data_IF_255675905499
#
_entry.id   IF_255675905499
#
_cell.length_a   1.000
_cell.length_b   1.000
_cell.length_c   1.000
_cell.angle_alpha   90.00
_cell.angle_beta   90.00
_cell.angle_gamma   90.00
#
_symmetry.space_group_name_H-M   'P 1'
#
loop_
_entity.id
_entity.type
_entity.pdbx_description
1 polymer ?
#
# COMPACT_ATOMS: atom_id res chain seq x y z
N UNK A 1 -43.41 16.95 25.24
CA UNK A 1 -43.25 16.40 24.02
C UNK A 1 -41.64 17.12 23.80
N UNK A 2 -40.50 16.78 24.15
CA UNK A 2 -39.41 17.45 23.29
C UNK A 2 -39.17 17.06 21.87
N UNK A 3 -38.98 17.57 21.20
CA UNK A 3 -38.36 17.62 19.81
C UNK A 3 -36.72 17.43 20.17
N UNK A 4 -36.36 16.41 20.37
CA UNK A 4 -34.80 16.08 19.98
C UNK A 4 -34.62 16.61 18.89
N UNK A 5 -34.54 17.98 18.33
CA UNK A 5 -33.49 18.20 17.37
C UNK A 5 -32.53 17.29 16.70
N UNK A 6 -32.89 16.49 15.68
CA UNK A 6 -32.21 15.93 14.80
C UNK A 6 -30.93 16.63 14.41
N UNK A 7 -29.89 16.73 15.19
CA UNK A 7 -28.41 17.58 14.74
C UNK A 7 -28.30 16.62 13.72
N UNK A 8 -27.83 17.87 12.54
CA UNK A 8 -27.52 17.49 11.00
C UNK A 8 -26.07 16.98 11.41
N UNK A 9 -26.01 15.51 10.82
CA UNK A 9 -25.05 15.15 10.72
C UNK A 9 -23.50 15.15 9.98
N UNK A 10 -22.46 15.89 10.58
CA UNK A 10 -21.30 16.22 9.50
C UNK A 10 -21.30 15.54 8.44
N UNK A 11 -21.43 16.21 6.93
CA UNK A 11 -21.29 15.54 6.06
C UNK A 11 -19.96 15.42 5.98
N UNK A 12 -18.81 14.32 5.81
CA UNK A 12 -17.66 13.80 4.84
C UNK A 12 -17.73 13.12 3.59
N UNK A 13 -17.21 14.19 2.89
CA UNK A 13 -17.12 13.63 1.30
C UNK A 13 -15.40 13.02 1.27
N UNK A 14 -15.59 11.81 1.03
CA UNK A 14 -13.99 10.67 1.23
C UNK A 14 -13.58 11.11 -0.57
N UNK A 15 -12.28 11.40 -0.68
CA UNK A 15 -11.85 10.87 -2.27
C UNK A 15 -11.29 9.71 -2.51
N UNK A 16 -11.39 8.57 -2.70
CA UNK A 16 -10.41 7.53 -3.35
C UNK A 16 -11.34 6.34 -2.17
N UNK A 17 -11.68 5.32 -3.01
CA UNK A 17 -12.30 4.17 -2.53
C UNK A 17 -11.21 2.88 -2.17
N UNK A 18 -9.76 3.40 -1.95
CA UNK A 18 -9.06 2.49 -1.49
C UNK A 18 -8.86 1.80 -0.29
N UNK A 19 -7.88 1.49 0.72
CA UNK A 19 -7.38 1.18 1.70
C UNK A 19 -7.94 2.08 2.38
N UNK A 20 -7.41 3.64 2.57
CA UNK A 20 -7.45 4.24 3.54
C UNK A 20 -8.69 5.03 3.66
N UNK A 21 -8.99 5.00 2.16
CA UNK A 21 -10.43 5.58 1.88
C UNK A 21 -11.46 4.92 2.48
N UNK A 22 -12.00 3.69 2.12
CA UNK A 22 -12.50 2.88 2.75
C UNK A 22 -12.40 1.93 4.44
N UNK A 23 -11.32 2.25 4.87
CA UNK A 23 -11.47 2.40 6.38
C UNK A 23 -11.75 3.18 7.28
N UNK A 24 -11.50 4.66 6.88
CA UNK A 24 -11.73 5.68 7.08
C UNK A 24 -12.91 5.78 7.05
N UNK A 25 -13.82 5.57 5.73
CA UNK A 25 -15.37 5.85 5.55
C UNK A 25 -16.05 4.65 6.71
N UNK A 26 -15.63 3.61 6.45
CA UNK A 26 -16.20 2.58 7.87
C UNK A 26 -16.35 3.17 9.33
N UNK A 27 -15.31 3.91 9.92
CA UNK A 27 -14.81 4.19 11.05
C UNK A 27 -15.43 5.56 11.76
N UNK A 28 -15.53 6.21 10.31
CA UNK A 28 -16.36 7.55 10.51
C UNK A 28 -17.92 7.28 10.57
N UNK A 29 -18.62 6.18 10.06
CA UNK A 29 -19.76 5.66 9.67
C UNK A 29 -19.98 5.19 11.15
N UNK A 30 -19.13 4.54 11.52
CA UNK A 30 -19.62 4.11 13.26
C UNK A 30 -19.31 5.49 14.28
N UNK A 31 -19.12 6.53 13.75
CA UNK A 31 -19.39 7.43 14.90
C UNK A 31 -19.93 7.98 14.67
N UNK A 32 -20.98 8.06 13.49
CA UNK A 32 -22.33 8.81 13.15
C UNK A 32 -22.43 9.75 12.47
N UNK A 33 -20.86 10.13 11.36
CA UNK A 33 -20.74 10.98 10.19
C UNK A 33 -21.76 10.44 9.06
N UNK A 34 -22.15 11.41 7.80
CA UNK A 34 -22.96 11.19 6.73
C UNK A 34 -21.83 10.80 6.20
N UNK A 35 -21.70 9.98 5.40
CA UNK A 35 -20.04 9.95 4.29
C UNK A 35 -20.56 9.67 3.44
N UNK A 36 -19.84 10.15 2.13
CA UNK A 36 -20.03 9.58 0.67
C UNK A 36 -18.65 9.46 0.07
N UNK A 37 -18.69 8.60 -0.12
CA UNK A 37 -17.13 7.72 -1.28
C UNK A 37 -16.97 8.02 -2.73
N UNK A 38 -16.24 8.64 -3.18
CA UNK A 38 -15.88 9.10 -4.68
C UNK A 38 -15.03 8.64 -5.14
N UNK A 39 -14.90 7.99 -5.95
CA UNK A 39 -13.79 7.27 -7.04
C UNK A 39 -14.21 6.91 -8.59
N UNK A 40 -12.96 6.88 -9.01
CA UNK A 40 -13.34 6.48 -11.01
C UNK A 40 -13.69 5.26 -11.28
N UNK A 41 -13.84 4.77 -10.52
CA UNK A 41 -14.70 3.25 -10.37
C UNK A 41 -15.09 2.62 -9.16
N UNK A 42 -15.94 1.48 -9.54
CA UNK A 42 -16.83 0.65 -8.35
C UNK A 42 -15.64 0.56 -7.25
N UNK A 43 -15.73 0.78 -6.23
CA UNK A 43 -14.88 -0.01 -5.10
C UNK A 43 -14.96 -1.63 -4.92
N UNK A 44 -13.96 -2.18 -4.70
CA UNK A 44 -12.41 -1.79 -4.65
C UNK A 44 -11.64 -1.55 -6.45
N UNK A 45 -11.56 -0.10 -6.46
CA UNK A 45 -10.68 0.16 -7.74
C UNK A 45 -9.18 -0.49 -8.31
N UNK A 46 -10.17 -1.19 -9.73
CA UNK A 46 -8.72 -2.26 -10.18
C UNK A 46 -7.34 -1.94 -10.26
N UNK A 47 -7.67 -0.68 -10.76
CA UNK A 47 -5.81 0.01 -11.18
C UNK A 47 -5.61 0.63 -9.60
N UNK A 48 -5.99 0.45 -8.51
CA UNK A 48 -5.45 0.94 -7.21
C UNK A 48 -4.11 -0.06 -6.60
N UNK A 49 -3.27 0.55 -5.89
CA UNK A 49 -2.38 0.15 -5.22
C UNK A 49 -3.47 -1.09 -4.23
N UNK A 50 -3.92 -0.21 -3.97
CA UNK A 50 -5.07 -1.37 -2.59
C UNK A 50 -5.35 -3.08 -3.23
N UNK A 51 -5.45 -3.02 -4.49
CA UNK A 51 -6.05 -4.41 -4.92
C UNK A 51 -4.77 -4.89 -5.75
N UNK A 52 -4.54 -6.07 -5.33
CA UNK A 52 -3.57 -7.44 -5.57
C UNK A 52 -4.45 -8.74 -5.09
N UNK A 53 -4.06 -10.02 -6.24
CA UNK A 53 -3.88 -11.50 -5.44
C UNK A 53 -3.42 -11.65 -4.07
N UNK A 54 -2.60 -10.33 -3.74
CA UNK A 54 -1.72 -10.96 -2.63
C UNK A 54 -1.01 -9.76 -1.98
N UNK A 55 -0.59 -9.59 -0.58
CA UNK A 55 -0.38 -8.78 0.29
C UNK A 55 0.04 -9.45 1.43
N UNK A 56 1.46 -8.54 1.81
CA UNK A 56 2.47 -9.32 2.84
C UNK A 56 1.56 -9.20 4.34
N UNK A 57 1.36 -9.50 5.09
CA UNK A 57 0.67 -9.83 6.45
C UNK A 57 1.93 -10.27 7.05
N UNK A 58 2.86 -8.60 8.02
CA UNK A 58 3.25 -9.34 9.15
C UNK A 58 3.43 -8.17 9.87
N UNK A 59 4.14 -8.10 11.62
CA UNK A 59 4.24 -6.72 12.32
C UNK A 59 6.11 -6.43 12.48
N UNK A 60 6.84 -7.06 11.34
CA UNK A 60 7.86 -7.23 11.38
C UNK A 60 8.39 -6.07 10.36
N UNK A 61 9.15 -4.64 11.16
CA UNK A 61 9.60 -3.59 11.19
C UNK A 61 11.28 -2.95 12.19
N UNK A 62 11.44 -2.61 11.78
CA UNK A 62 12.64 -1.57 12.29
C UNK A 62 12.23 -0.43 13.28
N UNK A 63 10.97 0.32 12.64
CA UNK A 63 10.12 1.14 13.38
C UNK A 63 9.23 0.68 14.55
N UNK A 64 9.61 0.71 15.59
CA UNK A 64 9.00 0.23 16.78
C UNK A 64 7.62 0.61 17.00
N UNK A 65 6.88 2.02 16.43
CA UNK A 65 5.77 2.30 15.89
C UNK A 65 4.50 0.90 15.22
N UNK A 66 4.65 1.04 14.34
CA UNK A 66 4.50 0.40 13.40
C UNK A 66 4.82 -1.04 13.25
N UNK A 67 6.31 -1.67 14.31
CA UNK A 67 6.19 -3.23 14.83
C UNK A 67 5.11 -3.57 15.72
N UNK A 68 4.46 -2.51 16.46
CA UNK A 68 3.14 -2.92 17.52
C UNK A 68 2.02 -2.76 16.84
N UNK A 69 2.00 -1.65 16.17
CA UNK A 69 0.43 -1.32 14.97
C UNK A 69 0.62 -2.56 13.90
N UNK A 70 1.85 -3.32 13.96
CA UNK A 70 1.55 -4.50 13.20
C UNK A 70 1.30 -5.20 13.67
N UNK A 71 1.48 -5.97 14.86
CA UNK A 71 1.31 -6.82 15.86
C UNK A 71 0.11 -6.50 16.46
N UNK A 72 -0.88 -5.65 16.65
CA UNK A 72 -2.30 -5.69 16.73
C UNK A 72 -3.30 -5.44 15.47
N UNK A 73 -2.63 -5.10 14.11
CA UNK A 73 -3.36 -5.86 13.11
C UNK A 73 -3.74 -6.93 12.85
N UNK A 74 -2.66 -7.95 13.42
CA UNK A 74 -2.58 -9.58 13.22
C UNK A 74 -4.03 -10.13 14.06
N UNK A 75 -4.32 -9.18 15.07
CA UNK A 75 -5.27 -9.93 15.97
C UNK A 75 -6.81 -10.02 14.64
N UNK A 76 -6.91 -8.95 14.16
CA UNK A 76 -7.71 -8.95 12.70
C UNK A 76 -7.84 -9.53 11.75
N UNK A 77 -6.76 -10.07 11.66
CA UNK A 77 -5.99 -11.11 10.27
C UNK A 77 -6.53 -12.07 10.90
N UNK A 78 -6.52 -12.50 11.98
CA UNK A 78 -6.61 -13.60 12.43
C UNK A 78 -8.16 -14.52 13.19
N UNK A 79 -8.64 -13.02 13.32
CA UNK A 79 -10.28 -12.65 13.61
C UNK A 79 -11.33 -12.75 11.93
N UNK A 80 -11.61 -11.34 12.22
CA UNK A 80 -12.63 -10.84 11.19
C UNK A 80 -12.36 -11.20 9.96
N UNK A 81 -10.75 -10.76 9.34
CA UNK A 81 -10.38 -10.91 8.07
C UNK A 81 -9.49 -12.67 7.91
N UNK A 82 -9.95 -13.53 8.81
CA UNK A 82 -9.31 -14.86 8.79
C UNK A 82 -9.47 -15.60 7.55
N UNK A 83 -11.12 -15.53 7.21
CA UNK A 83 -10.78 -15.93 5.46
C UNK A 83 -9.70 -15.65 4.24
N UNK A 84 -9.62 -14.34 4.80
CA UNK A 84 -8.35 -14.00 3.33
C UNK A 84 -7.03 -13.71 4.09
N UNK A 85 -6.92 -14.59 4.90
CA UNK A 85 -5.25 -14.57 5.50
C UNK A 85 -4.54 -16.15 5.32
N UNK A 86 -3.76 -16.13 5.03
CA UNK A 86 -3.20 -17.13 4.64
C UNK A 86 -2.12 -16.94 5.76
N UNK A 87 -1.79 -17.82 6.75
CA UNK A 87 -0.60 -17.91 7.78
C UNK A 87 0.58 -19.03 7.06
N UNK A 88 1.52 -18.24 5.73
CA UNK A 88 2.01 -19.22 5.61
C UNK A 88 3.90 -18.55 6.30
N UNK A 89 4.01 -18.20 7.12
CA UNK A 89 5.11 -17.67 7.56
C UNK A 89 5.55 -16.32 6.38
N UNK A 90 7.01 -16.23 7.40
CA UNK A 90 7.60 -15.09 6.38
C UNK A 90 8.85 -15.54 6.42
N UNK A 91 9.76 -15.40 5.54
CA UNK A 91 11.39 -15.73 5.35
C UNK A 91 12.03 -14.24 4.89
N UNK A 92 12.50 -13.36 6.23
CA UNK A 92 12.94 -12.39 5.81
C UNK A 92 14.48 -12.49 6.09
N UNK A 93 15.05 -11.86 4.55
CA UNK A 93 16.71 -12.22 4.39
C UNK A 93 17.23 -11.14 3.81
N UNK A 94 18.76 -10.99 3.92
CA UNK A 94 19.77 -10.01 3.45
C UNK A 94 20.91 -11.29 2.50
N UNK A 95 21.36 -10.14 1.58
CA UNK A 95 22.81 -10.47 1.54
C UNK A 95 23.82 -10.07 2.12
N UNK A 96 24.77 -10.42 2.67
CA UNK A 96 25.97 -9.95 3.19
C UNK A 96 25.85 -10.12 4.58
N UNK A 97 26.79 -9.36 5.47
CA UNK A 97 27.03 -9.59 6.49
C UNK A 97 26.27 -9.35 7.66
N UNK A 98 25.69 -8.00 7.50
CA UNK A 98 24.55 -7.54 8.20
C UNK A 98 23.59 -6.23 7.46
N UNK A 99 22.66 -6.64 7.70
CA UNK A 99 21.23 -5.60 7.59
C UNK A 99 20.41 -4.79 8.08
N UNK A 100 20.78 -3.60 8.72
CA UNK A 100 20.16 -3.07 10.04
C UNK A 100 18.90 -2.88 10.00
N UNK A 101 18.20 -3.31 8.58
CA UNK A 101 16.98 -2.98 9.39
C UNK A 101 16.32 -4.64 9.55
N UNK A 102 16.43 -5.10 8.93
CA UNK A 102 16.64 -6.81 9.52
C UNK A 102 16.91 -7.05 10.78
N UNK A 103 18.10 -6.47 11.28
CA UNK A 103 18.34 -6.97 12.93
C UNK A 103 17.91 -5.73 13.80
N UNK A 104 17.18 -4.42 13.31
CA UNK A 104 16.73 -3.89 14.59
C UNK A 104 14.71 -4.29 13.92
N UNK A 105 14.55 -4.92 13.07
CA UNK A 105 13.24 -5.42 12.78
C UNK A 105 13.26 -7.20 13.95
N UNK A 106 14.22 -7.50 13.85
CA UNK A 106 14.31 -9.03 14.62
C UNK A 106 14.35 -8.59 16.40
N UNK A 107 15.41 -7.82 16.35
CA UNK A 107 15.32 -6.64 18.05
C UNK A 107 13.74 -6.30 18.83
N UNK A 108 12.76 -6.02 17.57
CA UNK A 108 11.35 -5.34 17.98
C UNK A 108 10.74 -6.66 18.00
N UNK A 109 10.85 -7.96 17.41
CA UNK A 109 9.95 -9.03 17.00
C UNK A 109 10.47 -9.50 18.93
N UNK A 110 11.71 -9.69 18.89
CA UNK A 110 12.08 -10.22 20.32
C UNK A 110 11.48 -9.26 21.29
N UNK A 111 11.27 -7.96 21.73
CA UNK A 111 11.07 -7.22 22.53
C UNK A 111 9.55 -7.86 22.60
N UNK A 112 9.00 -7.92 21.60
CA UNK A 112 7.67 -8.15 21.48
C UNK A 112 6.94 -9.27 21.73
N UNK A 113 7.93 -10.49 22.43
CA UNK A 113 8.41 -11.94 22.55
C UNK A 113 7.54 -12.57 21.85
N UNK A 114 7.99 -12.68 20.22
CA UNK A 114 7.97 -13.54 18.69
C UNK A 114 9.12 -13.60 18.61
N UNK A 115 9.19 -14.99 18.86
CA UNK A 115 10.61 -15.72 18.62
C UNK A 115 10.47 -16.15 17.46
N UNK A 116 11.44 -15.79 16.43
CA UNK A 116 12.20 -15.98 15.37
C UNK A 116 13.35 -16.94 15.08
N UNK A 117 13.30 -17.74 14.06
CA UNK A 117 14.27 -18.87 13.62
C UNK A 117 15.22 -18.14 12.78
N UNK A 118 16.55 -17.93 13.58
CA UNK A 118 17.65 -17.48 12.31
C UNK A 118 18.33 -18.55 11.53
N UNK A 119 18.57 -18.36 10.32
CA UNK A 119 19.25 -19.29 9.76
C UNK A 119 19.99 -18.41 8.45
N UNK A 120 21.19 -19.06 8.04
CA UNK A 120 22.21 -18.51 6.97
C UNK A 120 22.47 -19.89 5.71
N UNK A 121 22.74 -19.72 4.89
CA UNK A 121 23.13 -19.95 3.70
C UNK A 121 21.76 -21.55 3.41
N UNK A 122 22.50 -22.73 3.19
CA UNK A 122 21.63 -23.64 2.20
C UNK A 122 20.34 -23.66 3.80
N UNK A 123 20.56 -23.78 5.12
CA UNK A 123 19.76 -24.02 6.08
C UNK A 123 18.60 -22.96 5.91
N UNK A 124 18.48 -22.22 5.04
CA UNK A 124 17.43 -21.56 4.77
C UNK A 124 16.66 -22.26 4.01
N UNK A 125 16.87 -23.41 3.67
CA UNK A 125 16.03 -24.80 2.72
C UNK A 125 15.32 -25.31 3.00
N UNK A 126 15.49 -25.07 4.63
CA UNK A 126 14.76 -25.81 5.89
C UNK A 126 13.29 -25.43 5.84
N UNK A 127 13.18 -23.92 5.33
CA UNK A 127 11.81 -23.17 5.49
C UNK A 127 11.00 -23.37 4.15
N UNK A 128 11.47 -23.84 3.07
CA UNK A 128 11.30 -23.79 2.01
C UNK A 128 12.40 -24.82 0.67
N UNK A 129 12.17 -26.11 1.06
CA UNK A 129 12.73 -27.29 0.31
C UNK A 129 12.97 -26.95 -1.02
N UNK A 130 11.79 -26.52 -1.89
CA UNK A 130 12.13 -25.82 -3.44
C UNK A 130 12.79 -24.72 -3.78
N UNK A 131 13.57 -23.93 -2.92
CA UNK A 131 14.86 -23.14 -3.10
C UNK A 131 15.87 -23.99 -3.52
N UNK A 132 16.33 -23.77 -4.80
CA UNK A 132 17.20 -24.04 -5.68
C UNK A 132 18.50 -23.34 -5.53
N UNK A 133 18.62 -22.08 -5.46
CA UNK A 133 19.70 -20.73 -5.88
C UNK A 133 20.69 -21.23 -4.99
N UNK A 134 21.91 -20.17 -5.07
CA UNK A 134 22.97 -20.31 -4.11
C UNK A 134 22.29 -19.14 -2.95
N UNK A 135 22.62 -19.85 -1.90
CA UNK A 135 21.94 -19.09 -0.93
C UNK A 135 23.37 -18.65 0.17
N UNK A 136 24.89 -18.51 -0.79
CA UNK A 136 25.99 -19.19 0.93
C UNK A 136 26.07 -17.88 1.19
N UNK A 137 25.72 -16.55 0.74
CA UNK A 137 25.57 -14.83 1.49
C UNK A 137 24.41 -14.45 1.64
N UNK A 138 23.45 -15.15 1.94
CA UNK A 138 22.25 -15.03 2.71
C UNK A 138 21.78 -15.45 3.96
N UNK A 139 21.47 -14.95 5.01
CA UNK A 139 21.34 -14.83 5.88
C UNK A 139 19.68 -14.28 6.26
N UNK A 140 19.18 -14.67 7.45
CA UNK A 140 17.55 -14.25 7.53
C UNK A 140 17.28 -14.75 8.95
N UNK A 141 15.88 -14.60 9.10
CA UNK A 141 14.68 -15.00 9.92
C UNK A 141 13.88 -15.24 9.41
N UNK A 142 12.95 -16.58 9.76
CA UNK A 142 11.85 -17.20 9.47
C UNK A 142 11.04 -16.62 10.76
N UNK A 143 9.72 -15.50 10.19
CA UNK A 143 8.77 -15.40 10.97
C UNK A 143 7.05 -16.35 11.01
N UNK A 144 6.98 -17.28 12.29
CA UNK A 144 5.54 -18.21 11.71
C UNK A 144 4.32 -17.76 11.84
N UNK A 145 4.05 -16.76 12.64
CA UNK A 145 2.98 -15.81 12.68
C UNK A 145 2.78 -14.80 11.42
N UNK A 146 3.90 -14.94 10.65
CA UNK A 146 3.23 -14.25 9.21
C UNK A 146 2.06 -14.82 8.06
N UNK A 147 2.33 -13.93 7.13
CA UNK A 147 1.83 -14.47 5.83
C UNK A 147 1.42 -13.94 4.78
N UNK A 148 0.53 -13.45 3.86
CA UNK A 148 -0.03 -12.67 3.43
C UNK A 148 -1.71 -12.98 3.24
N UNK A 149 -2.51 -11.87 2.38
CA UNK A 149 -3.89 -11.75 2.40
C UNK A 149 -4.04 -11.82 0.96
N UNK A 150 -5.32 -12.33 0.62
CA UNK A 150 -5.82 -12.00 -0.35
C UNK A 150 -6.85 -10.45 -0.55
N UNK A 151 -5.95 -9.67 -1.25
CA UNK A 151 -6.31 -8.69 -0.70
C UNK A 151 -7.15 -7.60 -1.71
N UNK A 152 -7.74 -8.57 -2.99
CA UNK A 152 -8.98 -8.25 -3.69
C UNK A 152 -10.38 -8.20 -2.60
N UNK A 153 -10.50 -9.82 -2.18
CA UNK A 153 -11.37 -10.61 -1.66
C UNK A 153 -11.61 -9.85 -0.18
N UNK A 154 -10.32 -9.17 0.52
CA UNK A 154 -10.63 -8.53 1.72
C UNK A 154 -11.14 -7.55 1.33
N UNK A 155 -10.86 -6.14 0.61
CA UNK A 155 -11.31 -4.92 0.30
C UNK A 155 -12.31 -4.93 -0.32
N UNK A 156 -12.92 -5.74 -1.52
CA UNK A 156 -14.57 -6.43 -1.28
C UNK A 156 -15.33 -6.38 -0.31
N UNK A 157 -14.89 -6.97 0.49
CA UNK A 157 -15.11 -7.67 2.24
C UNK A 157 -15.69 -6.16 2.37
N UNK A 158 -14.32 -5.37 2.80
CA UNK A 158 -14.74 -4.15 3.27
C UNK A 158 -15.65 -3.12 2.59
N UNK A 159 -15.25 -3.25 1.25
CA UNK A 159 -16.62 -2.43 0.90
C UNK A 159 -17.71 -2.17 1.24
N UNK A 160 -18.37 -3.95 1.32
CA UNK A 160 -19.23 -4.65 1.24
C UNK A 160 -20.09 -4.08 3.26
N UNK A 161 -18.97 -4.15 3.97
CA UNK A 161 -19.44 -3.38 5.56
C UNK A 161 -19.71 -2.00 5.02
N UNK A 162 -18.66 -1.21 4.06
CA UNK A 162 -19.22 0.01 4.13
C UNK A 162 -20.84 0.14 3.58
N UNK A 163 -20.95 -0.04 2.46
CA UNK A 163 -22.30 -0.38 2.02
C UNK A 163 -23.43 -0.71 3.15
N UNK A 164 -23.22 -2.14 4.10
CA UNK A 164 -23.95 -1.86 5.10
C UNK A 164 -24.34 -1.32 6.26
N UNK A 165 -23.75 -0.61 6.49
CA UNK A 165 -23.51 0.34 7.31
C UNK A 165 -23.93 1.89 7.00
N UNK A 166 -24.29 2.09 5.82
CA UNK A 166 -24.72 3.38 5.28
C UNK A 166 -24.16 4.12 4.39
N UNK A 167 -22.88 3.42 3.81
CA UNK A 167 -21.89 4.90 3.36
C UNK A 167 -22.31 4.41 1.78
N UNK A 168 -22.56 5.96 1.46
CA UNK A 168 -23.07 6.12 -0.06
C UNK A 168 -21.75 6.12 -0.96
N UNK A 169 -21.86 6.04 -2.02
CA UNK A 169 -20.59 5.87 -3.52
C UNK A 169 -21.09 6.58 -4.55
N UNK A 170 -20.35 7.03 -5.22
CA UNK A 170 -20.49 7.37 -6.55
C UNK A 170 -18.78 7.26 -7.04
N UNK A 171 -19.23 6.42 -8.16
CA UNK A 171 -18.01 6.51 -9.39
C UNK A 171 -18.46 6.59 -10.56
N UNK A 172 -17.41 6.52 -11.47
CA UNK A 172 -17.27 6.85 -12.58
C UNK A 172 -16.96 7.99 -12.85
N UNK A 173 -17.78 9.24 -14.13
CA UNK A 173 -17.57 10.20 -14.38
C UNK A 173 -18.85 11.16 -13.16
N UNK A 174 -19.12 10.59 -12.28
CA UNK A 174 -20.18 11.42 -10.84
C UNK A 174 -19.01 11.09 -9.71
N UNK A 175 -18.20 9.87 -9.26
CA UNK A 175 -16.96 9.71 -8.70
C UNK A 175 -15.73 10.28 -8.97
N UNK A 176 -15.31 10.49 -10.06
CA UNK A 176 -13.89 11.27 -10.56
C UNK A 176 -13.79 12.53 -10.26
N UNK A 177 -13.19 12.64 -9.25
CA UNK A 177 -12.97 14.58 -8.46
C UNK A 177 -11.63 14.64 -9.71
N UNK A 178 -12.30 15.80 -10.40
CA UNK A 178 -10.88 16.72 -10.72
C UNK A 178 -10.52 17.76 -10.10
N UNK A 179 -11.11 18.66 -9.08
CA UNK A 179 -10.44 19.61 -8.42
C UNK A 179 -11.52 19.88 -7.05
N UNK A 180 -10.83 20.29 -6.34
CA UNK A 180 -11.42 21.18 -4.74
C UNK A 180 -12.19 22.42 -5.38
N UNK A 181 -13.73 22.50 -4.14
CA UNK A 181 -14.54 23.78 -4.25
C UNK A 181 -13.87 24.28 -3.53
N UNK A 182 -13.71 25.23 -3.37
CA UNK A 182 -13.22 26.71 -2.36
C UNK A 182 -14.32 27.76 -2.28
N UNK A 183 -13.94 28.15 -0.69
CA UNK A 183 -14.41 29.68 -0.36
C UNK A 183 -13.37 30.53 0.57
N UNK A 184 -12.67 31.32 -0.11
CA UNK A 184 -11.28 31.38 0.16
C UNK A 184 -9.86 30.43 0.98
N UNK A 185 -9.82 30.47 1.40
CA UNK A 185 -8.70 29.05 2.34
C UNK A 185 -9.56 28.25 2.51
N UNK A 186 -11.11 27.87 2.76
CA UNK A 186 -11.88 26.87 3.28
C UNK A 186 -12.41 25.85 1.79
N UNK A 187 -12.36 24.86 1.82
CA UNK A 187 -12.54 24.14 1.23
C UNK A 187 -14.19 23.39 1.55
N UNK A 188 -14.99 23.69 0.33
CA UNK A 188 -16.71 23.53 0.66
C UNK A 188 -16.88 22.34 -0.23
N UNK A 189 -16.17 21.13 -0.99
CA UNK A 189 -16.59 20.32 -1.54
C UNK A 189 -15.79 20.00 -2.57
N UNK A 190 -16.50 19.65 -3.65
CA UNK A 190 -15.55 18.70 -4.83
C UNK A 190 -15.85 18.71 -6.33
N UNK A 191 -15.43 19.33 -7.16
CA UNK A 191 -16.36 19.04 -8.69
C UNK A 191 -15.49 17.60 -9.22
N UNK A 192 -16.78 17.54 -9.68
CA UNK A 192 -16.68 16.05 -10.34
C UNK A 192 -16.22 16.01 -11.68
N UNK A 193 -15.93 15.41 -12.91
CA UNK A 193 -15.73 14.60 -14.23
C UNK A 193 -17.00 15.25 -14.92
N UNK A 194 -18.15 14.47 -14.65
CA UNK A 194 -19.51 14.94 -14.51
C UNK A 194 -20.04 16.29 -14.61
N UNK A 195 -19.38 17.34 -14.02
CA UNK A 195 -19.38 18.54 -13.96
C UNK A 195 -20.06 19.18 -12.80
N UNK A 196 -20.35 17.90 -12.13
CA UNK A 196 -21.47 18.19 -10.69
C UNK A 196 -20.31 18.79 -9.47
N UNK A 197 -20.91 19.76 -8.55
CA UNK A 197 -20.17 20.43 -7.45
C UNK A 197 -20.83 19.73 -6.17
N UNK A 198 -20.19 18.73 -5.75
CA UNK A 198 -20.65 18.16 -4.56
C UNK A 198 -20.24 18.53 -3.23
N UNK A 199 -21.51 19.34 -2.54
CA UNK A 199 -20.99 20.16 -1.03
C UNK A 199 -20.53 19.73 -0.08
N UNK A 200 -19.46 19.61 0.91
CA UNK A 200 -19.04 18.75 2.04
C UNK A 200 -18.68 19.58 3.22
N UNK A 201 -18.81 19.37 4.39
CA UNK A 201 -18.18 19.96 5.85
C UNK A 201 -17.02 19.53 6.01
N UNK A 202 -16.71 18.67 5.69
CA UNK A 202 -15.31 18.37 5.51
C UNK A 202 -15.03 17.13 4.19
N UNK A 203 -13.86 17.63 3.55
CA UNK A 203 -12.91 16.31 2.56
C UNK A 203 -12.00 15.69 2.77
N UNK A 204 -11.78 14.76 2.75
CA UNK A 204 -10.76 13.10 2.82
C UNK A 204 -10.46 13.91 1.52
N UNK A 205 -9.01 13.34 1.43
CA UNK A 205 -8.33 13.07 0.36
C UNK A 205 -7.58 11.58 0.61
N UNK A 206 -8.13 10.79 0.21
CA UNK A 206 -7.43 9.27 0.79
C UNK A 206 -7.26 8.79 -0.74
N UNK A 207 -6.89 9.42 -1.65
CA UNK A 207 -6.31 8.92 -3.13
C UNK A 207 -5.20 8.70 -3.25
N UNK A 208 -4.22 8.14 -2.56
CA UNK A 208 -3.00 7.30 -2.51
C UNK A 208 -1.97 8.64 -3.46
N UNK A 209 -1.67 7.54 -4.33
CA UNK A 209 -0.33 7.87 -5.36
C UNK A 209 -1.17 9.16 -6.36
N UNK A 210 -2.47 9.40 -6.50
CA UNK A 210 -3.09 10.48 -7.47
C UNK A 210 -3.43 11.58 -6.64
N UNK A 211 -2.64 11.63 -5.10
CA UNK A 211 -3.26 13.14 -4.14
C UNK A 211 -2.33 14.61 -5.08
N UNK A 212 -1.14 14.14 -5.72
CA UNK A 212 -0.72 15.00 -6.37
C UNK A 212 -1.54 15.95 -7.58
N UNK A 213 -2.10 15.45 -7.99
CA UNK A 213 -3.39 15.56 -9.32
C UNK A 213 -4.71 16.68 -8.23
N UNK A 214 -4.59 16.80 -6.88
CA UNK A 214 -5.34 17.39 -6.38
C UNK A 214 -5.02 18.57 -5.29
N UNK A 215 -4.02 18.31 -5.18
CA UNK A 215 -2.94 19.18 -4.05
C UNK A 215 -1.76 19.37 -3.86
N UNK A 216 -1.03 20.16 -3.82
CA UNK A 216 0.40 19.90 -3.61
C UNK A 216 1.26 19.76 -2.65
N UNK A 217 1.99 18.51 -2.77
CA UNK A 217 2.45 17.59 -1.87
C UNK A 217 4.20 18.10 -1.39
N UNK A 218 4.92 18.88 -2.05
CA UNK A 218 5.82 19.92 -1.51
C UNK A 218 6.89 19.15 -0.88
N UNK A 219 8.04 17.87 -1.43
CA UNK A 219 8.48 16.83 -0.82
C UNK A 219 8.12 16.09 0.31
N UNK A 220 6.34 16.24 0.38
CA UNK A 220 6.07 15.56 1.80
C UNK A 220 5.87 14.24 1.44
N UNK A 221 4.99 13.91 -0.06
CA UNK A 221 5.15 12.79 -0.73
C UNK A 221 5.13 12.59 -1.49
N UNK A 222 6.05 11.62 -2.21
CA UNK A 222 6.13 11.40 -3.88
C UNK A 222 5.54 9.82 -4.61
N UNK A 223 4.81 10.00 -5.85
CA UNK A 223 4.28 8.94 -6.16
C UNK A 223 5.57 8.38 -6.84
N UNK A 224 5.60 7.06 -6.69
CA UNK A 224 6.62 5.58 -7.28
C UNK A 224 5.93 4.71 -7.80
N UNK A 225 5.92 4.46 -9.08
CA UNK A 225 5.78 2.97 -9.39
C UNK A 225 6.56 1.96 -9.04
N UNK A 226 6.23 0.71 -8.83
CA UNK A 226 6.97 -0.61 -7.98
C UNK A 226 6.95 -1.83 -9.35
N UNK A 227 7.69 -2.43 -9.84
CA UNK A 227 7.49 -4.12 -10.06
C UNK A 227 6.68 -4.90 -10.05
N UNK A 228 5.64 -5.34 -10.64
CA UNK A 228 4.82 -6.65 -9.81
C UNK A 228 4.93 -7.32 -11.71
N UNK A 229 5.43 -8.74 -11.22
CA UNK A 229 5.02 -9.74 -11.98
C UNK A 229 4.76 -11.16 -12.03
N UNK A 230 3.80 -11.48 -12.80
CA UNK A 230 3.07 -12.64 -12.14
C UNK A 230 3.63 -13.99 -12.90
N UNK A 231 3.99 -15.04 -13.09
CA UNK A 231 4.19 -16.62 -13.95
C UNK A 231 3.21 -17.51 -13.55
N UNK A 232 2.40 -18.23 -14.43
CA UNK A 232 1.53 -19.21 -14.37
C UNK A 232 2.49 -20.53 -13.92
N UNK A 233 2.36 -21.44 -12.66
CA UNK A 233 2.90 -22.57 -12.68
C UNK A 233 1.80 -23.67 -12.78
N UNK A 234 2.46 -24.99 -13.34
CA UNK A 234 1.28 -26.18 -13.56
C UNK A 234 1.21 -26.44 -11.96
N UNK A 235 0.23 -27.70 -12.31
CA UNK A 235 -0.25 -28.00 -10.50
C UNK A 235 1.12 -28.72 -9.73
N UNK A 236 1.67 -29.09 -10.60
CA UNK A 236 3.14 -30.11 -9.83
C UNK A 236 4.20 -28.80 -9.56
N UNK A 237 4.48 -27.94 -9.98
CA UNK A 237 5.17 -26.70 -9.36
C UNK A 237 4.82 -26.17 -8.57
N UNK A 238 3.10 -26.04 -8.71
CA UNK A 238 2.41 -25.33 -7.51
C UNK A 238 2.73 -26.09 -6.56
N UNK A 239 2.39 -27.48 -6.26
CA UNK A 239 2.72 -28.34 -5.06
C UNK A 239 4.17 -28.09 -4.39
N UNK A 240 5.12 -27.97 -5.52
CA UNK A 240 6.46 -27.78 -4.97
C UNK A 240 6.36 -26.79 -3.84
N UNK A 241 5.66 -25.63 -4.16
CA UNK A 241 6.38 -23.92 -3.34
C UNK A 241 4.90 -23.74 -3.15
N UNK A 242 3.73 -24.87 -2.15
CA UNK A 242 2.67 -24.25 -1.75
C UNK A 242 2.87 -24.27 -0.11
N UNK A 243 3.85 -24.93 0.75
CA UNK A 243 3.84 -24.84 1.60
C UNK A 243 5.50 -23.43 1.90
N UNK A 244 5.99 -23.26 1.20
CA UNK A 244 6.85 -22.55 1.02
C UNK A 244 6.32 -21.03 1.79
N UNK A 245 6.92 -20.25 2.44
CA UNK A 245 6.58 -18.66 3.27
C UNK A 245 6.75 -17.52 2.26
N UNK A 246 6.26 -16.47 2.63
CA UNK A 246 6.31 -15.34 1.61
C UNK A 246 8.27 -15.38 1.83
N UNK A 247 8.85 -14.58 1.00
CA UNK A 247 10.02 -14.67 0.64
C UNK A 247 10.18 -13.07 0.45
N UNK A 248 11.07 -12.03 1.50
CA UNK A 248 11.62 -11.04 1.10
C UNK A 248 13.08 -10.87 1.26
N UNK A 249 13.71 -10.58 0.19
CA UNK A 249 15.15 -10.25 0.04
C UNK A 249 15.32 -8.69 0.58
N UNK A 250 15.40 -8.14 1.38
CA UNK A 250 15.66 -6.79 1.82
C UNK A 250 16.94 -5.81 0.84
N UNK A 251 17.67 -6.39 0.63
CA UNK A 251 19.25 -6.42 -0.30
C UNK A 251 18.69 -5.76 -1.68
N UNK A 252 18.12 -6.58 -2.29
CA UNK A 252 16.96 -6.37 -3.43
C UNK A 252 16.05 -5.52 -3.89
N UNK A 253 15.38 -6.10 -2.13
CA UNK A 253 13.85 -5.89 -2.80
C UNK A 253 12.69 -6.23 -2.53
N UNK A 254 13.58 -7.57 -3.71
CA UNK A 254 12.79 -8.42 -4.20
C UNK A 254 11.56 -8.89 -3.41
N UNK A 255 10.80 -9.57 -3.32
CA UNK A 255 10.32 -10.59 -2.76
C UNK A 255 9.01 -11.32 -3.61
N UNK A 256 8.51 -12.67 -2.99
CA UNK A 256 7.55 -13.57 -3.66
C UNK A 256 6.54 -14.34 -2.77
N UNK A 257 5.65 -14.66 -3.04
CA UNK A 257 4.50 -15.09 -2.56
C UNK A 257 4.33 -16.48 -2.48
N UNK A 258 3.61 -17.82 -2.11
CA UNK A 258 3.50 -19.07 -2.28
C UNK A 258 2.73 -19.05 -3.31
N UNK A 259 2.16 -19.50 -4.14
CA UNK A 259 1.38 -19.54 -5.32
C UNK A 259 -0.12 -19.47 -5.01
N UNK A 260 -0.75 -18.48 -5.49
CA UNK A 260 -1.92 -18.65 -5.25
C UNK A 260 -2.86 -19.67 -5.81
N UNK A 261 -4.25 -20.27 -4.45
CA UNK A 261 -4.33 -21.39 -4.60
C UNK A 261 -5.86 -21.56 -5.66
N UNK A 262 -5.95 -22.62 -6.25
CA UNK A 262 -6.81 -22.58 -7.23
C UNK A 262 -6.27 -21.98 -8.57
N UNK A 263 -5.74 -20.95 -9.02
CA UNK A 263 -4.80 -20.58 -9.75
C UNK A 263 -3.76 -20.77 -10.21
N UNK A 264 -2.98 -21.42 -9.36
CA UNK A 264 -1.51 -21.37 -9.07
C UNK A 264 -0.80 -20.37 -9.70
N UNK A 265 -1.25 -19.28 -9.19
CA UNK A 265 -0.63 -17.92 -9.62
C UNK A 265 0.99 -17.86 -9.09
N UNK A 266 2.23 -17.56 -9.66
CA UNK A 266 3.40 -17.37 -8.12
C UNK A 266 3.47 -15.52 -8.98
N UNK A 267 3.13 -15.11 -8.07
CA UNK A 267 3.76 -13.18 -7.96
C UNK A 267 4.64 -13.43 -7.36
N UNK A 268 5.21 -11.94 -7.98
CA UNK A 268 6.85 -11.66 -7.59
C UNK A 268 6.04 -10.14 -7.64
N UNK A 269 7.40 -9.26 -6.32
CA UNK A 269 7.37 -7.94 -7.23
C UNK A 269 8.60 -7.45 -6.49
N UNK A 270 8.55 -5.64 -6.76
CA UNK A 270 10.04 -5.33 -6.04
C UNK A 270 9.38 -3.88 -5.34
N UNK A 271 10.27 -4.23 -3.83
CA UNK A 271 10.15 -2.94 -2.65
C UNK A 271 11.34 -2.41 -3.02
N UNK A 272 11.55 -1.28 -3.90
CA UNK A 272 12.44 -0.72 -3.90
C UNK A 272 12.35 0.68 -4.32
N UNK A 273 13.36 1.35 -4.41
CA UNK A 273 13.03 3.19 -4.88
C UNK A 273 11.87 3.43 -5.79
N UNK A 274 12.07 2.65 -6.96
CA UNK A 274 10.89 2.72 -7.82
C UNK A 274 11.40 3.60 -9.02
N UNK A 275 10.25 3.92 -9.92
CA UNK A 275 10.23 5.00 -10.98
C UNK A 275 9.30 6.20 -10.86
N UNK A 276 9.68 7.06 -10.90
CA UNK A 276 8.86 8.40 -11.54
C UNK A 276 8.55 9.11 -12.52
N UNK A 277 7.36 9.80 -12.65
CA UNK A 277 6.92 10.17 -13.85
C UNK A 277 7.31 11.39 -13.75
N UNK A 278 7.25 12.48 -14.97
CA UNK A 278 7.50 13.97 -15.22
C UNK A 278 5.87 14.29 -16.05
N UNK A 279 4.47 14.57 -15.41
CA UNK A 279 3.84 15.48 -16.10
C UNK A 279 3.43 16.39 -15.53
N UNK A 280 2.68 17.46 -16.33
CA UNK A 280 2.34 18.56 -16.14
C UNK A 280 0.61 17.72 -15.92
N UNK A 281 -0.05 18.13 -15.00
CA UNK A 281 -0.96 18.24 -14.02
C UNK A 281 -1.99 19.03 -14.56
N UNK A 282 -3.26 18.78 -14.80
CA UNK A 282 -4.40 19.96 -14.72
C UNK A 282 -4.11 20.81 -13.21
N UNK A 283 -4.32 22.37 -13.15
CA UNK A 283 -4.50 23.24 -11.78
C UNK A 283 -2.93 22.86 -11.44
N UNK A 284 -1.71 22.30 -11.80
CA UNK A 284 -0.41 21.56 -11.17
C UNK A 284 0.87 23.26 -12.00
N UNK A 285 1.26 24.05 -11.39
CA UNK A 285 2.26 25.23 -12.04
C UNK A 285 3.62 24.49 -11.88
N UNK A 286 3.79 23.12 -11.66
CA UNK A 286 5.26 22.05 -11.54
C UNK A 286 4.58 20.74 -12.24
N UNK A 287 5.79 19.76 -13.05
CA UNK A 287 5.59 18.94 -13.45
C UNK A 287 5.46 17.97 -12.07
N UNK A 288 4.64 16.94 -12.31
CA UNK A 288 4.78 16.36 -10.66
C UNK A 288 5.01 14.54 -11.29
N UNK A 289 5.44 13.68 -10.81
CA UNK A 289 5.55 12.37 -10.39
C UNK A 289 4.26 11.91 -9.98
N UNK A 290 2.79 11.34 -10.80
CA UNK A 290 1.47 10.72 -10.60
C UNK A 290 1.61 9.72 -11.32
N UNK A 291 0.34 8.98 -11.77
CA UNK A 291 -0.34 8.04 -12.20
C UNK A 291 -1.14 8.92 -13.19
N UNK A 292 -1.26 8.37 -14.01
CA UNK A 292 -3.06 8.84 -15.01
C UNK A 292 -4.31 9.31 -14.28
N UNK A 293 -5.03 10.05 -14.66
CA UNK A 293 -6.78 10.42 -14.11
C UNK A 293 -7.33 9.25 -14.96
N UNK A 294 -6.81 9.22 -16.10
CA UNK A 294 -8.03 7.78 -16.78
C UNK A 294 -7.77 6.68 -16.09
N UNK A 295 -8.69 5.87 -16.77
CA UNK A 295 -8.60 4.46 -16.74
C UNK A 295 -7.44 3.88 -17.14
N UNK A 296 -6.67 3.23 -16.54
CA UNK A 296 -5.76 2.60 -17.61
C UNK A 296 -4.50 2.28 -17.08
N UNK A 297 -4.52 2.92 -16.32
CA UNK A 297 -2.86 3.06 -15.81
C UNK A 297 -1.77 2.31 -15.31
N UNK A 298 -2.67 0.96 -15.83
CA UNK A 298 -1.88 -0.49 -15.71
C UNK A 298 -2.07 -1.42 -17.31
N UNK A 299 -0.96 -1.03 -18.20
CA UNK A 299 -0.97 -1.35 -18.82
C UNK A 299 -0.51 -3.22 -18.27
N UNK A 300 -1.10 -4.07 -18.69
CA UNK A 300 -0.67 -5.48 -18.14
C UNK A 300 0.83 -5.91 -18.68
N UNK A 301 1.19 -5.53 -19.86
CA UNK A 301 2.19 -6.21 -20.81
C UNK A 301 3.76 -5.26 -20.87
N UNK A 302 3.52 -4.55 -19.36
CA UNK A 302 4.56 -3.67 -19.66
C UNK A 302 5.56 -3.30 -18.53
N UNK A 303 6.86 -3.52 -18.29
CA UNK A 303 7.17 -2.58 -17.73
C UNK A 303 9.06 -2.71 -18.08
N UNK A 304 9.51 -1.38 -17.53
CA UNK A 304 10.85 -0.80 -17.84
C UNK A 304 11.96 -2.84 -18.49
N UNK A 305 12.78 -2.37 -18.81
CA UNK A 305 13.32 -3.29 -19.14
C UNK A 305 14.27 -4.05 -17.86
N UNK A 306 14.60 -2.73 -17.13
CA UNK A 306 15.76 -3.21 -15.92
C UNK A 306 14.81 -3.21 -14.57
N UNK A 307 13.40 -3.13 -14.83
CA UNK A 307 12.46 -3.49 -13.73
C UNK A 307 11.95 -5.29 -13.71
N UNK A 308 12.24 -5.43 -15.68
CA UNK A 308 11.17 -7.07 -15.56
C UNK A 308 13.20 -7.64 -15.23
N UNK A 309 14.28 -7.22 -15.87
CA UNK A 309 15.42 -8.10 -15.42
C UNK A 309 15.35 -8.40 -13.76
N UNK A 310 15.37 -7.04 -12.88
CA UNK A 310 15.28 -7.42 -11.49
C UNK A 310 14.53 -8.20 -10.99
N UNK A 311 13.08 -8.53 -11.39
CA UNK A 311 12.42 -9.72 -10.94
C UNK A 311 12.66 -10.76 -11.45
N UNK A 312 12.87 -11.09 -12.41
CA UNK A 312 13.77 -12.37 -13.09
C UNK A 312 15.42 -12.41 -12.45
N UNK A 313 16.01 -11.78 -11.75
CA UNK A 313 17.44 -12.45 -11.35
C UNK A 313 17.13 -12.57 -9.25
N UNK A 314 16.01 -12.10 -9.37
CA UNK A 314 15.46 -12.08 -7.78
C UNK A 314 14.86 -13.55 -8.35
N UNK A 315 13.95 -14.02 -8.92
CA UNK A 315 13.46 -15.22 -9.07
C UNK A 315 14.38 -16.25 -9.46
N UNK A 316 15.43 -15.59 -9.93
CA UNK A 316 17.11 -16.75 -10.32
C UNK A 316 17.77 -17.38 -9.26
N UNK A 317 17.38 -16.12 -8.41
CA UNK A 317 18.47 -16.06 -7.28
C UNK A 317 17.88 -17.32 -5.90
N UNK A 318 16.11 -17.50 -6.28
CA UNK A 318 15.73 -18.45 -4.97
C UNK A 318 15.59 -19.85 -5.91
N UNK A 319 14.88 -19.56 -6.90
CA UNK A 319 13.62 -20.33 -7.70
C UNK A 319 14.62 -20.35 -9.57
N UNK A 320 15.48 -21.11 -9.32
CA UNK A 320 16.34 -20.98 -10.66
C UNK A 320 15.62 -21.88 -12.03
N UNK A 321 14.98 -23.29 -11.32
CA UNK A 321 14.13 -23.94 -12.70
C UNK A 321 13.34 -23.02 -12.93
N UNK A 322 12.59 -21.98 -12.78
CA UNK A 322 11.37 -21.32 -13.25
C UNK A 322 11.71 -20.02 -13.79
N UNK A 323 12.79 -19.93 -13.58
CA UNK A 323 13.54 -18.15 -14.13
C UNK A 323 13.06 -17.84 -16.07
N UNK A 324 13.38 -18.84 -16.29
CA UNK A 324 12.59 -19.23 -17.95
C UNK A 324 11.28 -18.79 -18.25
N UNK A 325 10.40 -18.93 -17.19
CA UNK A 325 8.66 -18.58 -17.17
C UNK A 325 8.98 -17.14 -17.66
N UNK A 326 7.98 -17.52 -18.68
CA UNK A 326 7.46 -16.02 -19.15
C UNK A 326 6.40 -15.55 -18.35
N UNK A 327 6.47 -14.32 -17.82
CA UNK A 327 5.33 -13.79 -17.45
C UNK A 327 4.07 -13.39 -18.31
N UNK A 328 3.14 -14.50 -17.20
CA UNK A 328 1.53 -14.04 -17.56
C UNK A 328 0.98 -12.68 -17.11
N UNK A 329 1.44 -11.89 -16.53
CA UNK A 329 0.93 -10.35 -16.12
C UNK A 329 1.94 -9.73 -15.77
N UNK A 330 2.29 -8.45 -16.13
CA UNK A 330 3.33 -7.45 -15.31
C UNK A 330 2.42 -6.31 -15.46
N UNK A 331 3.43 -5.69 -14.53
CA UNK A 331 2.55 -3.96 -14.27
C UNK A 331 3.56 -3.22 -13.42
N UNK A 332 3.28 -1.91 -13.48
CA UNK A 332 3.57 -1.10 -12.32
C UNK A 332 2.48 -0.77 -11.17
N UNK A 333 3.22 -1.00 -10.05
CA UNK A 333 1.92 -0.57 -9.00
C UNK A 333 2.50 0.18 -8.01
N UNK A 334 1.65 1.34 -8.32
CA UNK A 334 1.79 3.25 -7.83
C UNK A 334 1.81 3.02 -5.71
N UNK A 335 3.06 3.87 -5.33
CA UNK A 335 2.89 3.98 -4.33
C UNK A 335 2.86 5.85 -3.83
N UNK A 336 2.36 5.76 -2.37
CA UNK A 336 2.63 7.70 -2.22
C UNK A 336 3.78 7.36 -1.45
N UNK A 337 5.11 7.66 -1.58
CA UNK A 337 6.41 7.56 -0.97
C UNK A 337 6.60 8.69 0.26
N UNK A 338 6.98 8.73 1.20
CA UNK A 338 7.34 9.86 2.08
C UNK A 338 8.83 9.32 2.44
N UNK A 339 9.27 10.72 3.06
CA UNK A 339 11.05 10.41 3.49
C UNK A 339 11.30 9.59 4.58
N UNK A 340 10.52 9.03 5.45
CA UNK A 340 10.69 7.99 6.40
C UNK A 340 9.57 6.92 6.16
N UNK A 341 8.88 6.52 5.20
CA UNK A 341 7.91 5.30 5.16
C UNK A 341 6.37 6.13 5.86
N UNK A 342 6.60 7.11 6.65
CA UNK A 342 5.33 7.41 7.50
C UNK A 342 4.54 7.41 7.14
N UNK A 343 2.94 7.61 7.47
CA UNK A 343 1.84 7.98 6.49
C UNK A 343 1.90 9.91 7.05
N UNK A 344 0.83 10.38 5.54
CA UNK A 344 0.38 11.62 5.99
C UNK A 344 -0.98 10.99 6.49
N UNK A 345 -1.33 11.68 7.37
CA UNK A 345 -2.99 11.47 8.34
C UNK A 345 -2.91 12.68 9.43
N UNK A 346 -3.16 14.17 8.24
CA UNK A 346 -3.33 15.10 9.26
C UNK A 346 -4.00 16.25 8.07
N UNK A 347 -4.99 17.27 8.43
CA UNK A 347 -5.43 18.55 7.90
C UNK A 347 -4.24 19.54 7.08
N UNK A 348 -4.71 19.37 5.94
CA UNK A 348 -3.83 20.23 5.31
C UNK A 348 -3.31 21.68 5.85
N UNK A 349 -2.20 22.30 5.92
CA UNK A 349 -2.25 23.39 6.36
C UNK A 349 -2.52 25.26 6.02
N UNK A 350 -2.40 24.91 4.62
CA UNK A 350 -3.53 25.84 3.87
C UNK A 350 -4.67 26.24 4.05
N UNK A 351 -5.48 24.75 3.88
CA UNK A 351 -7.04 24.81 3.91
C UNK A 351 -7.94 24.37 4.82
N UNK A 352 -8.75 25.05 5.02
CA UNK A 352 -9.76 24.48 6.20
C UNK A 352 -9.86 23.29 5.57
N UNK A 353 -10.93 22.69 6.32
CA UNK A 353 -12.18 21.52 6.22
C UNK A 353 -11.35 20.45 4.99
N UNK A 354 -10.18 20.57 4.83
CA UNK A 354 -9.18 19.58 3.72
C UNK A 354 -8.49 18.37 4.92
N UNK A 355 -8.71 17.56 4.72
CA UNK A 355 -8.09 16.60 5.86
C UNK A 355 -7.38 15.30 4.39
N UNK A 356 -6.05 14.94 4.55
CA UNK A 356 -5.45 14.25 3.76
C UNK A 356 -4.71 13.03 4.60
N UNK A 357 -4.90 11.65 3.41
CA UNK A 357 -5.05 10.26 4.32
C UNK A 357 -4.07 9.71 3.16
N UNK A 358 -2.87 9.66 3.35
CA UNK A 358 -1.85 9.24 2.18
C UNK A 358 -0.57 8.89 2.28
N UNK A 359 0.39 8.67 1.76
CA UNK A 359 2.23 8.11 2.01
C UNK A 359 2.23 6.76 2.64
N UNK A 360 0.85 5.89 1.86
CA UNK A 360 1.25 4.37 2.00
C UNK A 360 2.44 3.82 2.25
N UNK A 361 3.76 4.32 1.25
CA UNK A 361 4.99 3.80 1.32
C UNK A 361 5.17 2.38 0.86
N UNK A 362 3.69 1.87 0.47
CA UNK A 362 3.93 0.78 -0.15
C UNK A 362 3.49 -0.55 1.26
N UNK A 363 3.36 0.19 2.12
CA UNK A 363 3.30 -1.07 3.18
C UNK A 363 1.64 -1.06 4.54
N UNK A 364 1.27 -0.14 4.05
CA UNK A 364 -0.20 0.43 4.54
C UNK A 364 -1.36 -0.96 4.69
N UNK A 365 -1.36 -1.73 4.13
CA UNK A 365 -2.07 -2.58 3.23
C UNK A 365 -2.17 -3.46 4.77
N UNK A 366 -1.46 -3.71 5.43
CA UNK A 366 -1.43 -4.88 6.91
C UNK A 366 -1.94 -4.54 7.50
N UNK A 367 -2.35 -3.20 8.10
CA UNK A 367 -2.61 -2.44 8.59
C UNK A 367 -4.73 -2.10 8.46
N UNK A 368 -4.58 -3.08 7.70
CA UNK A 368 -6.34 -2.84 7.29
C UNK A 368 -7.34 -3.05 8.44
N UNK A 369 -7.14 -4.35 9.21
CA UNK A 369 -8.16 -4.32 9.92
C UNK A 369 -8.68 -3.47 11.33
N UNK A 370 -7.18 -2.15 11.58
CA UNK A 370 -7.09 -1.19 12.05
C UNK A 370 -7.08 0.42 11.83
N UNK A 371 -7.06 0.50 10.89
CA UNK A 371 -6.27 1.60 10.19
C UNK A 371 -7.29 2.93 9.97
N UNK A 372 -8.73 2.59 9.99
CA UNK A 372 -9.34 3.42 9.90
C UNK A 372 -9.85 4.11 11.12
N UNK A 373 -9.82 3.70 12.55
CA UNK A 373 -9.60 3.74 13.83
C UNK A 373 -8.54 4.92 13.72
N UNK A 374 -7.27 4.45 13.97
CA UNK A 374 -6.02 4.97 13.41
C UNK A 374 -6.51 6.49 12.68
N UNK A 375 -6.83 6.57 11.70
CA UNK A 375 -6.88 8.01 10.77
C UNK A 375 -8.02 8.34 11.38
N UNK A 376 -9.21 7.76 12.06
CA UNK A 376 -10.42 8.77 12.43
C UNK A 376 -9.85 9.52 13.85
N UNK A 377 -9.13 8.69 14.45
CA UNK A 377 -8.68 9.55 15.99
C UNK A 377 -7.43 10.67 15.63
N UNK A 378 -6.80 10.70 14.43
CA UNK A 378 -6.05 11.71 13.95
C UNK A 378 -6.81 13.00 13.74
N UNK A 379 -8.10 12.73 12.70
CA UNK A 379 -9.03 13.51 12.30
C UNK A 379 -9.83 14.43 13.27
N UNK A 380 -10.14 13.14 14.91
CA UNK A 380 -10.86 14.01 15.55
C UNK A 380 -9.61 14.29 17.00
N UNK A 381 -8.28 14.63 16.70
CA UNK A 381 -7.61 14.94 17.72
C UNK A 381 -7.44 14.28 18.59
N UNK A 382 -7.75 13.12 18.77
CA UNK A 382 -7.93 11.97 19.71
C UNK A 382 -6.74 10.44 19.90
N UNK A 383 -6.24 10.77 19.11
CA UNK A 383 -4.61 9.92 18.62
C UNK A 383 -3.63 10.53 19.68
N UNK A 384 -2.77 9.56 19.35
CA UNK A 384 -1.86 9.45 20.36
C UNK A 384 -0.64 10.47 19.92
N UNK A 385 -0.18 11.02 21.19
CA UNK A 385 0.77 12.21 20.64
C UNK A 385 2.30 11.54 19.56
N UNK A 386 2.49 10.92 19.54
CA UNK A 386 3.60 9.52 19.15
C UNK A 386 3.24 9.54 17.74
N UNK A 387 1.99 9.02 17.46
CA UNK A 387 0.82 8.82 16.55
C UNK A 387 0.72 10.10 15.64
N UNK A 388 0.41 11.23 15.95
CA UNK A 388 0.25 12.61 15.65
C UNK A 388 1.45 13.12 15.18
N UNK A 389 2.67 12.85 15.60
CA UNK A 389 3.65 13.92 15.91
C UNK A 389 4.41 12.69 14.17
N UNK A 390 3.87 11.63 14.09
CA UNK A 390 4.81 10.56 13.37
C UNK A 390 4.13 10.83 11.97
N UNK A 391 2.78 11.07 11.90
CA UNK A 391 1.70 11.38 10.60
C UNK A 391 1.10 12.71 10.24
N UNK A 392 1.87 14.02 10.81
CA UNK A 392 1.79 14.80 10.73
C UNK A 392 2.13 15.39 9.42
N UNK A 393 1.37 16.13 8.70
CA UNK A 393 2.09 17.20 7.27
C UNK A 393 3.25 18.11 7.83
N UNK A 394 4.72 17.15 7.17
CA UNK A 394 6.00 17.69 7.70
C UNK A 394 6.59 18.41 6.50
N UNK A 395 6.31 19.24 6.22
CA UNK A 395 6.89 20.37 5.05
C UNK A 395 8.46 20.22 5.11
N UNK A 396 9.12 19.82 3.85
CA UNK A 396 10.22 20.07 4.02
C UNK A 396 10.71 20.08 2.89
N UNK A 397 12.36 21.09 2.54
CA UNK A 397 12.90 21.79 1.76
C UNK A 397 13.78 20.35 0.86
N UNK A 398 14.12 19.66 1.80
CA UNK A 398 14.76 18.40 1.39
C UNK A 398 14.04 16.95 0.62
N UNK A 399 14.36 17.26 -0.32
CA UNK A 399 14.07 15.92 -1.63
C UNK A 399 13.77 14.70 -0.50
N UNK A 400 12.96 13.77 -1.10
CA UNK A 400 12.96 12.44 -0.67
C UNK A 400 13.65 11.38 -1.40
N UNK A 401 14.61 10.88 -0.63
CA UNK A 401 15.87 10.16 -1.48
C UNK A 401 15.51 8.36 -1.33
N UNK A 402 15.62 8.80 -0.07
CA UNK A 402 15.07 7.63 1.06
C UNK A 402 14.43 6.47 1.92
N UNK A 403 13.37 5.63 2.16
CA UNK A 403 12.89 5.07 2.54
C UNK A 403 13.36 4.77 4.24
N UNK A 404 12.46 4.14 4.67
CA UNK A 404 12.74 3.47 6.17
C UNK A 404 13.48 2.52 6.33
N UNK A 405 14.32 2.12 5.59
CA UNK A 405 15.08 1.47 4.92
C UNK A 405 14.87 0.09 4.58
N UNK A 406 14.14 -0.35 4.54
CA UNK A 406 13.23 -1.67 4.17
C UNK A 406 13.10 -1.91 2.54
N UNK A 407 13.95 -0.91 2.09
CA UNK A 407 13.52 -1.12 0.23
C UNK A 407 15.48 -1.30 0.16
N UNK A 408 15.61 -1.67 -0.66
CA UNK A 408 16.38 -2.73 -2.04
C UNK A 408 17.03 -2.40 -3.14
N UNK A 409 17.64 -2.46 -3.87
CA UNK A 409 18.35 -2.44 -4.92
C UNK A 409 18.93 -1.02 -5.24
N UNK A 410 18.66 -0.52 -7.01
CA UNK A 410 19.28 0.90 -6.85
C UNK A 410 17.94 1.77 -6.48
N UNK A 411 19.25 3.21 -6.88
CA UNK A 411 18.33 4.32 -6.35
C UNK A 411 16.95 4.86 -7.39
N UNK A 412 15.86 5.56 -7.53
CA UNK A 412 14.66 6.02 -8.04
C UNK A 412 15.19 6.53 -9.17
N UNK A 413 14.45 6.20 -10.46
CA UNK A 413 14.88 6.98 -11.69
C UNK A 413 13.39 7.36 -11.95
N UNK A 414 13.90 8.52 -13.04
CA UNK A 414 12.62 8.81 -14.30
C UNK A 414 12.29 7.81 -14.86
N UNK A 415 11.12 7.20 -15.28
CA UNK A 415 10.63 7.13 -16.48
C UNK A 415 11.10 7.56 -17.57
N UNK A 416 11.94 7.12 -18.94
CA UNK A 416 12.18 7.22 -20.01
C UNK A 416 10.75 7.85 -20.83
N UNK A 417 11.35 9.17 -21.80
CA UNK A 417 9.81 9.00 -22.40
C UNK A 417 8.84 8.49 -22.85
N UNK A 418 9.40 7.10 -23.79
CA UNK A 418 9.31 6.40 -24.45
C UNK A 418 8.67 4.96 -23.41
N UNK A 419 9.18 4.41 -22.23
CA UNK A 419 8.40 4.33 -21.33
C UNK A 419 6.95 4.89 -20.89
N UNK A 420 7.22 6.33 -20.25
CA UNK A 420 5.84 6.99 -19.77
C UNK A 420 4.55 7.01 -20.98
N UNK A 421 4.88 6.54 -22.02
CA UNK A 421 4.19 6.19 -23.18
C UNK A 421 3.04 5.43 -23.14
N UNK A 422 3.86 4.11 -22.88
CA UNK A 422 3.75 2.70 -22.51
C UNK A 422 2.53 3.25 -21.49
N UNK A 423 2.19 3.57 -19.96
CA UNK A 423 1.63 3.28 -18.77
C UNK A 423 0.21 3.37 -19.08
#
# INVERSE_FOLDING_TARGET
>A
MSSTGDQEKTRVTIVGAGLFGLTTALELTKRGYNVLVLDRDLAPVRDGSSVDISRVIRPDYADKFYAQMGLEAMKGWEGEFSSFFHRSGLLCVAQGNSHAYLESSRQNLDRMGIRVETRAGSALRDYCPAIQGDLADTAGYFNPICGWADAQGSLQYLARQCIDAGVSFLSGASGTVVSLVQDGTRVVGVKTRAGSVLRADLVVLATGAWTPHLVEMDNLAISTSQPVGFIQLTNEEAGQLKDCPVIINLSTGWFVFPPTPGTNMLKMARHGYGYETCRLASGTKRPISAPLLSFGNTNPDFLPVDAEAALRDGLASFFPQFADKRFCNRRLCWYSDTRQGDFVVDFHPSFQNLFVSTGDSGHAFKFLPILGRYIVDNLEGKADPDQKAKWAWKQSSIPITRGDGSRGGPPRRLLKKDEQARL
#
